data_IF_876734065876
#
_entry.id   IF_876734065876
#
_cell.length_a   1.000
_cell.length_b   1.000
_cell.length_c   1.000
_cell.angle_alpha   90.00
_cell.angle_beta   90.00
_cell.angle_gamma   90.00
#
_symmetry.space_group_name_H-M   'P 1'
#
loop_
_entity.id
_entity.type
_entity.pdbx_description
1 polymer ?
#
# COMPACT_ATOMS: atom_id res chain seq x y z
N UNK A 1 8.01 -16.01 18.69
CA UNK A 1 7.21 -15.60 19.53
C UNK A 1 7.03 -13.94 19.71
N UNK A 2 8.25 -12.99 19.98
CA UNK A 2 7.55 -11.68 20.17
C UNK A 2 7.14 -10.76 18.87
N UNK A 3 7.19 -11.71 17.79
CA UNK A 3 6.47 -11.05 16.33
C UNK A 3 5.35 -11.56 16.39
N UNK A 4 4.83 -12.94 16.36
CA UNK A 4 3.63 -13.57 16.64
C UNK A 4 2.76 -12.72 17.65
N UNK A 5 3.25 -12.46 19.01
CA UNK A 5 2.57 -11.42 19.92
C UNK A 5 1.87 -10.47 19.14
N UNK A 6 2.80 -9.73 18.48
CA UNK A 6 2.98 -8.22 17.65
C UNK A 6 1.55 -8.65 16.69
N UNK A 7 1.60 -9.32 16.56
CA UNK A 7 0.66 -9.43 14.75
C UNK A 7 -0.86 -10.30 15.38
N UNK A 8 -0.68 -10.84 16.83
CA UNK A 8 -2.26 -11.13 17.16
C UNK A 8 -3.13 -9.96 18.43
N UNK A 9 -1.81 -9.13 18.61
CA UNK A 9 -2.39 -7.75 19.44
C UNK A 9 -2.94 -7.16 17.79
N UNK A 10 -1.85 -6.79 16.49
CA UNK A 10 -2.85 -6.22 15.76
C UNK A 10 -3.70 -6.78 15.31
N UNK A 11 -4.15 -8.45 15.65
CA UNK A 11 -5.83 -8.33 15.03
C UNK A 11 -6.78 -8.26 15.63
N UNK A 12 -6.41 -8.45 17.32
CA UNK A 12 -7.11 -9.37 18.03
C UNK A 12 -7.46 -7.57 18.93
N UNK A 13 -6.77 -6.76 18.72
CA UNK A 13 -6.73 -5.61 20.11
C UNK A 13 -6.78 -4.53 18.56
N UNK A 14 -6.06 -4.12 17.78
CA UNK A 14 -5.86 -2.71 17.07
C UNK A 14 -6.67 -2.72 16.00
N UNK A 15 -7.07 -3.98 15.11
CA UNK A 15 -7.93 -3.98 14.16
C UNK A 15 -9.54 -3.78 15.10
N UNK A 16 -9.91 -4.78 15.82
CA UNK A 16 -11.51 -4.48 16.64
C UNK A 16 -11.42 -2.62 16.82
N UNK A 17 -10.15 -2.35 17.58
CA UNK A 17 -10.33 -0.78 17.95
C UNK A 17 -9.78 -0.06 16.94
N UNK A 18 -9.77 -0.24 15.94
CA UNK A 18 -9.93 0.99 14.66
C UNK A 18 -11.25 0.72 14.18
N UNK A 19 -12.04 -0.52 14.09
CA UNK A 19 -13.32 -0.69 13.74
C UNK A 19 -14.09 0.29 14.22
N UNK A 20 -13.99 0.42 15.84
CA UNK A 20 -14.91 0.94 16.92
C UNK A 20 -14.56 2.64 16.73
N UNK A 21 -13.97 2.93 16.12
CA UNK A 21 -12.80 4.21 16.36
C UNK A 21 -13.42 4.60 15.11
N UNK A 22 -13.38 4.30 13.98
CA UNK A 22 -14.12 4.50 12.44
C UNK A 22 -15.57 4.86 12.75
N UNK A 23 -16.41 4.11 13.44
CA UNK A 23 -17.47 3.93 13.54
C UNK A 23 -17.83 4.88 14.75
N UNK A 24 -17.32 5.17 15.62
CA UNK A 24 -17.46 5.98 16.49
C UNK A 24 -17.49 7.15 15.78
N UNK A 25 -16.18 7.87 15.05
CA UNK A 25 -16.20 9.06 14.04
C UNK A 25 -17.37 9.16 13.05
N UNK A 26 -17.91 8.38 12.65
CA UNK A 26 -19.35 8.14 11.70
C UNK A 26 -20.34 8.70 12.42
N UNK A 27 -20.25 8.23 13.37
CA UNK A 27 -21.74 8.98 14.31
C UNK A 27 -21.77 10.10 14.49
N UNK A 28 -20.03 10.59 14.78
CA UNK A 28 -19.86 12.44 15.32
C UNK A 28 -19.77 12.86 14.04
N UNK A 29 -20.11 12.13 12.74
CA UNK A 29 -19.91 13.18 11.59
C UNK A 29 -18.51 13.82 11.33
N UNK A 30 -17.55 13.13 11.90
CA UNK A 30 -16.22 13.80 11.39
C UNK A 30 -15.44 12.63 11.05
N UNK A 31 -15.57 11.94 10.10
CA UNK A 31 -14.64 10.89 9.13
C UNK A 31 -14.05 11.53 8.14
N UNK A 32 -14.07 13.12 7.32
CA UNK A 32 -13.25 13.34 6.61
C UNK A 32 -11.90 14.15 7.47
N UNK A 33 -12.47 14.17 8.63
CA UNK A 33 -11.04 15.17 10.00
C UNK A 33 -10.54 13.67 10.04
N UNK A 34 -10.66 12.85 10.36
CA UNK A 34 -9.74 11.23 10.53
C UNK A 34 -9.33 11.08 9.18
N UNK A 35 -9.64 11.65 8.47
CA UNK A 35 -8.81 10.76 7.01
C UNK A 35 -8.00 12.35 6.88
N UNK A 36 -8.45 13.15 7.01
CA UNK A 36 -7.33 14.30 7.45
C UNK A 36 -6.35 14.15 7.68
N UNK A 37 -6.24 13.86 9.10
CA UNK A 37 -5.27 13.56 10.12
C UNK A 37 -4.70 12.14 9.67
N UNK A 38 -4.66 11.33 9.18
CA UNK A 38 -3.58 10.45 8.11
C UNK A 38 -3.00 10.90 7.08
N UNK A 39 -3.50 11.54 6.53
CA UNK A 39 -2.61 12.39 5.24
C UNK A 39 -1.88 13.06 5.55
N UNK A 40 -1.78 14.02 7.25
CA UNK A 40 -0.69 15.05 7.96
C UNK A 40 0.31 14.13 8.37
N UNK A 41 -0.37 13.31 8.66
CA UNK A 41 0.89 12.23 9.22
C UNK A 41 1.71 11.91 8.25
N UNK A 42 1.32 11.25 6.98
CA UNK A 42 2.08 10.55 6.17
C UNK A 42 2.48 11.75 5.50
N UNK A 43 2.05 13.13 5.15
CA UNK A 43 2.62 14.46 4.58
C UNK A 43 3.85 14.50 6.11
N UNK A 44 3.77 14.72 6.94
CA UNK A 44 4.80 14.78 7.90
C UNK A 44 6.12 14.06 7.56
N UNK A 45 5.47 12.82 7.29
CA UNK A 45 7.11 11.02 7.34
C UNK A 45 7.74 11.69 5.71
N UNK A 46 6.40 12.19 5.08
CA UNK A 46 7.23 12.50 3.66
C UNK A 46 8.26 13.30 3.82
N UNK A 47 7.91 15.08 4.25
CA UNK A 47 8.76 16.01 4.46
C UNK A 47 9.66 15.33 5.29
N UNK A 48 10.00 14.71 6.41
CA UNK A 48 11.23 14.12 7.07
C UNK A 48 11.84 13.41 6.29
N UNK A 49 11.47 12.46 5.40
CA UNK A 49 11.96 11.49 4.89
C UNK A 49 12.79 12.84 3.86
N UNK A 50 12.03 13.11 3.09
CA UNK A 50 12.94 13.96 1.89
C UNK A 50 13.94 14.56 2.69
N UNK A 51 13.90 15.54 3.51
CA UNK A 51 14.72 15.83 3.98
C UNK A 51 16.68 15.03 4.66
N UNK A 52 16.03 14.23 5.09
CA UNK A 52 17.14 13.31 5.40
C UNK A 52 17.55 12.10 3.85
N UNK A 53 16.77 11.89 2.99
CA UNK A 53 17.10 11.61 1.76
C UNK A 53 18.02 12.59 1.33
N UNK A 54 17.86 13.26 0.88
CA UNK A 54 18.56 14.35 0.45
C UNK A 54 19.64 14.79 1.51
N UNK A 55 19.67 15.26 2.25
CA UNK A 55 20.96 15.96 3.25
C UNK A 55 21.35 14.59 3.68
N UNK A 56 21.31 13.80 4.24
CA UNK A 56 22.03 12.98 4.71
C UNK A 56 22.43 11.38 3.91
N UNK A 57 21.14 11.04 3.68
CA UNK A 57 21.34 10.13 2.71
C UNK A 57 22.21 10.02 1.27
N UNK A 58 22.09 11.19 0.16
CA UNK A 58 22.83 11.43 -0.91
C UNK A 58 23.74 12.37 -0.68
N UNK A 59 23.73 13.42 -0.07
CA UNK A 59 25.00 14.90 0.44
C UNK A 59 25.51 14.46 1.34
N UNK A 60 26.04 13.41 2.25
CA UNK A 60 26.56 12.81 3.32
C UNK A 60 26.60 14.20 4.19
N UNK A 61 25.47 15.07 4.56
CA UNK A 61 26.10 16.07 5.40
C UNK A 61 26.21 15.69 6.80
N UNK A 62 25.81 14.39 7.17
CA UNK A 62 25.68 14.06 8.68
C UNK A 62 25.67 12.36 8.96
N UNK A 63 26.69 11.71 9.31
CA UNK A 63 27.42 10.27 9.43
C UNK A 63 26.03 9.47 9.99
N UNK A 64 25.57 8.78 9.19
CA UNK A 64 24.35 7.54 9.56
C UNK A 64 24.94 6.92 10.93
N UNK A 65 24.33 6.48 11.89
CA UNK A 65 23.87 5.29 12.60
C UNK A 65 23.66 3.58 11.70
N UNK A 66 24.99 2.99 12.76
CA UNK A 66 25.06 1.69 11.48
C UNK A 66 23.84 0.61 12.71
N UNK A 67 23.01 0.04 12.64
CA UNK A 67 22.23 -1.06 12.95
C UNK A 67 22.15 -1.78 12.46
N UNK A 68 22.21 -3.75 13.15
CA UNK A 68 21.67 -4.76 12.15
C UNK A 68 20.10 -4.98 11.58
N UNK A 69 19.79 -5.11 10.81
CA UNK A 69 18.69 -5.13 9.81
C UNK A 69 18.29 -6.95 10.12
N UNK A 70 17.58 -7.38 10.56
CA UNK A 70 17.65 -8.81 10.49
C UNK A 70 16.32 -9.21 9.11
N UNK A 71 16.18 -8.14 8.50
CA UNK A 71 15.13 -8.26 7.16
C UNK A 71 16.47 -8.44 6.22
N UNK A 72 17.52 -7.39 6.02
CA UNK A 72 18.51 -7.91 4.75
C UNK A 72 19.51 -8.82 5.97
N UNK A 73 19.44 -9.43 6.98
CA UNK A 73 20.59 -10.10 7.35
C UNK A 73 21.84 -9.18 7.42
N UNK A 74 22.04 -8.47 7.44
CA UNK A 74 23.05 -7.01 7.31
C UNK A 74 23.01 -5.81 7.91
N UNK A 75 23.91 -5.05 8.50
CA UNK A 75 23.64 -3.96 9.21
C UNK A 75 23.18 -2.66 7.46
N UNK A 76 22.23 -2.07 8.02
CA UNK A 76 21.76 -0.68 7.34
C UNK A 76 22.64 0.06 8.16
N UNK A 77 22.28 1.20 7.38
CA UNK A 77 22.70 2.82 7.96
C UNK A 77 20.94 3.51 8.27
N UNK A 78 21.06 4.41 9.16
CA UNK A 78 19.82 4.74 9.64
C UNK A 78 19.97 6.50 10.38
N UNK A 79 19.24 7.15 9.84
CA UNK A 79 19.39 8.79 10.14
C UNK A 79 18.11 9.05 10.88
N UNK A 80 17.91 8.99 12.33
CA UNK A 80 17.22 9.24 13.77
C UNK A 80 16.12 8.02 13.62
N UNK A 81 16.59 7.19 13.13
CA UNK A 81 15.23 6.43 12.92
C UNK A 81 14.05 6.84 11.93
N UNK A 82 14.25 7.74 11.22
CA UNK A 82 13.10 7.99 10.70
C UNK A 82 13.82 8.20 9.19
N UNK A 83 14.70 7.85 8.69
CA UNK A 83 14.86 7.08 7.10
C UNK A 83 16.08 5.64 7.16
N UNK A 84 16.23 5.15 6.53
CA UNK A 84 17.02 3.75 6.31
C UNK A 84 17.54 3.80 5.11
N UNK A 85 18.66 3.18 5.24
CA UNK A 85 19.84 3.39 3.64
C UNK A 85 19.76 1.87 3.29
N UNK A 86 18.61 1.50 3.22
CA UNK A 86 18.30 0.12 2.66
C UNK A 86 18.82 -1.08 1.60
N UNK A 87 18.28 0.21 0.30
CA UNK A 87 17.87 -0.27 -1.17
C UNK A 87 18.64 0.56 -1.92
N UNK A 88 19.38 0.66 -3.32
CA UNK A 88 20.30 1.74 -3.84
C UNK A 88 19.16 1.16 -4.97
N UNK A 89 19.69 1.99 -5.61
CA UNK A 89 19.17 2.49 -7.64
C UNK A 89 19.88 2.65 -8.28
N UNK A 90 21.28 1.93 -9.69
CA UNK A 90 21.83 2.90 -9.98
C UNK A 90 21.28 3.67 -11.18
N UNK A 91 21.78 5.06 -11.46
CA UNK A 91 21.39 5.85 -12.31
C UNK A 91 22.48 6.31 -12.74
N UNK A 92 22.43 6.25 -13.99
CA UNK A 92 23.71 6.69 -14.92
C UNK A 92 25.00 5.83 -14.62
N UNK A 93 25.89 6.35 -14.10
CA UNK A 93 27.15 5.66 -13.87
C UNK A 93 26.99 6.07 -12.52
N UNK A 94 26.27 6.53 -11.50
CA UNK A 94 26.09 6.94 -10.34
C UNK A 94 25.05 6.13 -9.65
N UNK A 95 25.06 5.45 -8.00
CA UNK A 95 24.09 4.49 -7.62
C UNK A 95 23.53 5.54 -6.15
N UNK A 96 22.33 5.85 -6.50
CA UNK A 96 21.50 6.89 -5.50
C UNK A 96 20.82 5.56 -4.44
N UNK A 97 20.78 5.90 -3.17
CA UNK A 97 19.96 5.18 -2.09
C UNK A 97 18.47 5.67 -2.85
N UNK A 98 17.94 4.69 -2.27
CA UNK A 98 15.94 5.01 -2.43
C UNK A 98 15.74 5.15 -1.45
N UNK A 99 14.82 5.81 -1.40
CA UNK A 99 13.92 6.83 -0.12
C UNK A 99 12.85 5.68 0.45
N UNK A 100 13.38 5.11 1.57
CA UNK A 100 12.45 4.19 2.03
C UNK A 100 11.87 4.70 3.39
N UNK A 101 12.25 5.97 3.54
CA UNK A 101 11.50 6.55 4.77
C UNK A 101 11.68 5.51 6.11
N UNK A 102 10.53 5.36 7.07
CA UNK A 102 10.57 4.51 8.36
C UNK A 102 10.61 3.02 7.98
N UNK A 103 10.61 2.78 6.44
CA UNK A 103 9.91 1.72 6.38
C UNK A 103 11.41 0.84 5.71
N UNK A 104 11.79 -0.65 5.48
CA UNK A 104 12.93 -1.20 5.55
C UNK A 104 12.91 -1.53 3.76
N UNK A 105 11.32 -1.39 3.00
CA UNK A 105 11.19 -1.71 1.77
C UNK A 105 10.83 -0.16 0.93
N UNK A 106 11.41 0.19 0.05
CA UNK A 106 10.51 0.93 -0.53
C UNK A 106 9.42 0.65 -1.42
N UNK A 107 9.00 -0.30 -1.71
CA UNK A 107 7.39 -0.86 -2.14
C UNK A 107 6.73 -0.28 -0.64
N UNK A 108 6.82 -0.49 0.47
CA UNK A 108 6.22 -0.31 1.99
C UNK A 108 6.08 1.36 1.77
N UNK A 109 6.80 1.74 1.99
CA UNK A 109 6.94 3.28 1.43
C UNK A 109 5.82 3.72 0.51
N UNK A 110 6.45 3.06 -0.73
CA UNK A 110 5.24 3.80 -1.76
C UNK A 110 3.52 3.77 -1.75
N UNK A 111 3.60 2.13 -0.75
CA UNK A 111 2.16 2.14 -0.32
C UNK A 111 1.76 3.00 0.41
N UNK A 112 2.02 3.17 1.38
CA UNK A 112 1.91 4.01 2.71
C UNK A 112 1.43 5.80 2.03
N UNK A 113 2.61 6.27 0.89
CA UNK A 113 2.60 7.34 0.25
C UNK A 113 1.14 7.24 -0.80
N UNK A 114 0.95 6.21 -1.24
CA UNK A 114 -0.10 6.07 -2.06
C UNK A 114 -1.51 6.20 -1.17
N UNK A 115 -1.65 5.34 -0.18
CA UNK A 115 -2.68 5.48 0.54
C UNK A 115 -3.36 6.68 0.98
N UNK A 116 -2.14 7.75 1.53
CA UNK A 116 -2.73 8.74 1.33
C UNK A 116 -2.46 9.85 0.13
N UNK A 117 -2.22 9.72 -0.71
CA UNK A 117 -2.50 10.43 -2.13
C UNK A 117 -3.75 9.83 -2.63
N UNK A 118 -4.37 8.79 -2.50
CA UNK A 118 -5.73 8.35 -2.74
C UNK A 118 -6.60 8.62 -1.91
N UNK A 119 -6.22 8.96 -0.49
CA UNK A 119 -7.29 9.41 0.62
C UNK A 119 -7.26 10.89 0.16
N UNK A 120 -6.23 11.69 0.17
CA UNK A 120 -6.20 13.05 -0.49
C UNK A 120 -7.08 13.88 -1.77
N UNK A 121 -6.79 12.62 -2.98
CA UNK A 121 -7.68 12.42 -4.61
C UNK A 121 -8.73 11.70 -4.78
N UNK A 122 -9.46 11.17 -4.27
CA UNK A 122 -10.56 10.93 -3.93
C UNK A 122 -11.50 10.58 -2.65
N UNK A 123 -11.05 10.67 -1.41
CA UNK A 123 -11.52 10.49 -0.05
C UNK A 123 -12.71 12.13 0.13
N UNK A 124 -10.96 12.74 0.81
CA UNK A 124 -11.63 14.61 0.93
C UNK A 124 -12.12 14.86 0.02
N UNK A 125 -12.91 15.52 0.50
CA UNK A 125 -13.71 16.67 0.31
C UNK A 125 -12.71 18.12 -0.05
N UNK A 126 -11.82 18.38 0.15
CA UNK A 126 -11.06 19.59 -0.02
C UNK A 126 -9.20 19.10 -0.77
N UNK A 127 -9.15 19.37 -1.53
CA UNK A 127 -7.58 18.82 -2.42
C UNK A 127 -6.75 19.66 -2.23
N UNK A 128 -5.81 19.51 -1.24
CA UNK A 128 -4.33 20.15 -0.77
C UNK A 128 -3.52 20.29 -1.92
N UNK A 129 -3.18 20.98 -2.84
CA UNK A 129 -2.07 20.97 -3.77
C UNK A 129 -0.73 20.84 -2.96
N UNK A 130 -0.54 21.47 -2.28
CA UNK A 130 1.19 21.19 -1.60
C UNK A 130 0.83 19.70 -1.16
N UNK A 131 0.57 19.28 -0.49
CA UNK A 131 0.16 17.74 0.14
C UNK A 131 0.53 17.16 -1.41
N UNK A 132 -0.25 17.06 -2.12
CA UNK A 132 -0.41 16.03 -3.14
C UNK A 132 1.02 16.13 -4.01
N UNK A 133 1.98 17.21 -4.15
CA UNK A 133 3.09 17.09 -4.16
C UNK A 133 4.60 16.99 -3.58
N UNK A 134 4.04 16.90 -2.32
CA UNK A 134 4.76 16.55 -1.67
C UNK A 134 4.89 15.23 -1.66
N UNK A 135 3.61 14.48 -1.40
CA UNK A 135 3.40 13.14 -1.98
C UNK A 135 3.94 12.41 -2.85
N UNK A 136 3.80 13.23 -4.01
CA UNK A 136 3.89 12.79 -5.30
C UNK A 136 5.75 12.72 -5.58
N UNK A 137 6.24 13.55 -4.94
CA UNK A 137 7.80 13.88 -5.00
C UNK A 137 8.46 12.84 -4.37
N UNK A 138 7.77 12.86 -2.95
CA UNK A 138 8.75 11.67 -2.43
C UNK A 138 8.39 10.48 -2.86
N UNK A 139 7.14 9.77 -3.18
CA UNK A 139 7.24 9.03 -4.15
C UNK A 139 7.97 8.32 -5.16
N UNK A 140 8.28 9.53 -5.65
CA UNK A 140 9.17 9.15 -7.04
C UNK A 140 10.13 8.88 -6.37
N UNK A 141 10.96 9.50 -5.30
CA UNK A 141 12.17 8.93 -4.17
C UNK A 141 12.62 7.87 -4.28
N UNK A 142 11.52 7.58 -3.79
CA UNK A 142 11.45 5.85 -3.96
C UNK A 142 11.86 4.61 -4.78
N UNK A 143 12.07 5.61 -6.02
CA UNK A 143 11.92 4.36 -7.32
C UNK A 143 11.29 3.12 -7.01
N UNK A 144 9.61 3.00 -6.42
CA UNK A 144 9.24 2.17 -6.47
C UNK A 144 8.48 2.17 -7.83
N UNK A 145 9.24 1.41 -8.95
CA UNK A 145 7.75 1.17 -10.58
C UNK A 145 6.83 0.99 -10.10
N UNK A 146 5.79 -0.07 -9.30
CA UNK A 146 4.67 -0.09 -8.72
C UNK A 146 3.84 1.05 -7.90
N UNK A 147 4.91 1.71 -7.65
CA UNK A 147 4.35 2.88 -6.49
C UNK A 147 3.94 4.27 -7.32
N UNK A 148 4.99 4.17 -8.77
CA UNK A 148 5.35 5.47 -9.55
C UNK A 148 3.77 5.40 -10.49
N UNK A 149 3.66 3.69 -11.04
CA UNK A 149 2.67 3.55 -11.93
C UNK A 149 1.30 4.18 -11.41
N UNK A 150 1.22 3.94 -9.95
CA UNK A 150 -0.26 3.78 -9.62
C UNK A 150 -0.25 5.20 -9.46
N UNK A 151 0.40 5.83 -8.75
CA UNK A 151 0.90 7.58 -8.58
C UNK A 151 0.31 7.84 -9.58
N UNK A 152 0.92 7.63 -10.23
CA UNK A 152 0.76 8.51 -12.13
C UNK A 152 -0.66 8.28 -12.47
N UNK A 153 -1.39 7.11 -12.89
CA UNK A 153 -2.65 6.58 -12.59
C UNK A 153 -3.58 6.91 -11.62
N UNK A 154 -3.70 7.84 -10.72
CA UNK A 154 -4.38 8.40 -9.67
C UNK A 154 -4.44 9.96 -10.04
N UNK A 155 -2.56 10.28 -10.72
CA UNK A 155 -3.08 11.62 -10.93
C UNK A 155 -3.83 12.50 -12.31
N UNK A 156 -3.04 10.81 -13.09
CA UNK A 156 -3.79 11.42 -14.80
C UNK A 156 -5.35 10.98 -14.47
N UNK A 157 -5.81 10.41 -14.39
CA UNK A 157 -7.40 10.12 -13.89
C UNK A 157 -7.93 11.48 -12.88
N UNK A 158 -8.00 12.09 -12.06
CA UNK A 158 -8.11 12.89 -11.11
C UNK A 158 -8.18 14.39 -12.30
N UNK A 159 -6.73 14.60 -12.72
CA UNK A 159 -6.31 15.58 -13.65
C UNK A 159 -7.74 15.74 -15.04
N UNK A 160 -7.72 14.64 -15.57
CA UNK A 160 -8.45 14.40 -16.99
C UNK A 160 -9.81 14.47 -16.11
N UNK A 161 -10.61 14.04 -14.95
CA UNK A 161 -11.89 14.25 -14.69
C UNK A 161 -12.13 15.75 -13.80
N UNK A 162 -11.23 16.63 -13.47
CA UNK A 162 -11.61 17.73 -13.25
C UNK A 162 -11.38 18.92 -14.29
N UNK A 163 -10.69 18.50 -15.55
CA UNK A 163 -10.15 19.89 -16.25
C UNK A 163 -11.09 19.27 -17.51
N UNK A 164 -11.81 18.43 -18.22
CA UNK A 164 -12.55 18.31 -19.05
C UNK A 164 -12.85 19.40 -20.37
N UNK A 165 -13.18 20.18 -19.17
CA UNK A 165 -13.74 21.59 -19.65
C UNK A 165 -12.53 22.91 -20.10
N UNK A 166 -11.77 22.58 -19.21
CA UNK A 166 -10.71 23.58 -19.56
C UNK A 166 -9.74 23.24 -18.29
N UNK A 167 -8.33 23.36 -18.67
CA UNK A 167 -7.13 22.55 -18.32
C UNK A 167 -6.26 23.60 -17.90
N UNK A 168 -6.23 23.90 -17.00
CA UNK A 168 -4.76 25.11 -16.69
C UNK A 168 -3.27 24.28 -17.13
N UNK A 169 -2.40 25.69 -17.80
CA UNK A 169 -1.24 25.27 -18.42
C UNK A 169 -0.33 24.71 -17.48
N UNK A 170 -0.43 24.93 -16.21
CA UNK A 170 0.11 23.89 -15.29
C UNK A 170 -0.12 23.20 -14.92
N UNK A 171 -1.59 22.70 -15.36
CA UNK A 171 -1.44 21.33 -15.08
C UNK A 171 -1.20 20.65 -15.93
N UNK A 172 -0.99 20.49 -16.77
CA UNK A 172 -0.66 20.22 -18.22
C UNK A 172 0.80 20.26 -17.86
N UNK A 173 1.46 21.20 -17.86
CA UNK A 173 3.08 20.81 -17.56
C UNK A 173 3.27 19.86 -16.54
N UNK A 174 2.20 20.21 -15.53
CA UNK A 174 3.00 18.90 -14.05
C UNK A 174 2.02 17.81 -14.42
N UNK A 175 1.31 17.59 -15.49
CA UNK A 175 0.70 16.01 -15.92
C UNK A 175 1.95 15.25 -16.88
N UNK A 176 2.69 16.22 -17.57
CA UNK A 176 4.04 16.04 -18.74
C UNK A 176 5.11 15.65 -18.25
N UNK A 177 5.58 16.61 -17.35
CA UNK A 177 6.69 16.36 -15.88
C UNK A 177 6.47 14.75 -15.48
N UNK A 178 5.26 14.55 -14.84
CA UNK A 178 4.99 13.45 -13.66
C UNK A 178 4.85 12.02 -14.88
N UNK A 179 4.20 12.27 -16.01
CA UNK A 179 4.59 10.96 -16.91
C UNK A 179 5.21 10.85 -18.01
N UNK A 180 6.37 12.41 -18.20
CA UNK A 180 7.82 11.77 -18.33
C UNK A 180 8.83 11.22 -17.64
N UNK A 181 8.89 11.56 -16.54
CA UNK A 181 9.64 11.07 -15.29
C UNK A 181 9.09 9.78 -15.28
N UNK A 182 7.63 9.14 -15.38
CA UNK A 182 7.32 7.61 -14.59
C UNK A 182 7.63 6.54 -16.08
N UNK A 183 7.45 7.09 -16.99
CA UNK A 183 7.88 6.96 -18.71
C UNK A 183 9.25 6.41 -18.55
N UNK A 184 10.32 7.49 -18.19
CA UNK A 184 11.43 7.38 -18.01
C UNK A 184 11.88 6.65 -16.98
N UNK A 185 11.07 6.35 -15.28
CA UNK A 185 11.56 5.30 -14.59
C UNK A 185 10.97 4.27 -14.56
N UNK A 186 10.00 3.85 -15.25
CA UNK A 186 8.94 2.71 -16.36
C UNK A 186 10.30 2.04 -17.46
N UNK A 187 10.74 2.72 -18.10
CA UNK A 187 11.65 2.76 -19.48
C UNK A 187 13.06 2.17 -18.74
N UNK A 188 13.47 2.95 -17.43
CA UNK A 188 15.11 2.38 -16.83
C UNK A 188 14.71 0.99 -16.25
N UNK A 189 13.33 1.43 -15.25
CA UNK A 189 13.28 -0.77 -14.55
C UNK A 189 12.73 -1.25 -15.61
N UNK A 190 12.02 -1.36 -17.15
CA UNK A 190 12.00 -2.38 -18.08
C UNK A 190 13.16 -2.33 -18.76
N UNK A 191 14.43 -1.59 -19.00
CA UNK A 191 15.34 -1.90 -19.44
C UNK A 191 16.52 -2.72 -18.54
N UNK A 192 16.27 -2.39 -17.07
CA UNK A 192 17.03 -3.33 -16.38
C UNK A 192 16.00 -5.14 -16.17
N UNK A 193 15.11 -4.93 -16.43
CA UNK A 193 14.03 -6.02 -16.00
C UNK A 193 13.89 -6.89 -17.41
N UNK A 194 14.45 -6.66 -18.51
CA UNK A 194 14.38 -7.90 -19.84
C UNK A 194 15.29 -9.17 -19.18
N UNK A 195 14.45 -9.89 -18.16
CA UNK A 195 15.17 -11.37 -17.71
C UNK A 195 15.88 -11.10 -16.20
N UNK A 196 14.80 -9.69 -15.52
CA UNK A 196 15.42 -9.77 -14.18
C UNK A 196 14.53 -10.74 -13.19
N UNK A 197 15.69 -10.99 -12.21
CA UNK A 197 15.46 -11.77 -10.89
C UNK A 197 14.54 -11.56 -9.94
N UNK A 198 14.06 -10.33 -10.09
CA UNK A 198 12.38 -9.77 -9.79
C UNK A 198 11.50 -10.46 -10.12
N UNK A 199 11.35 -10.25 -11.46
CA UNK A 199 10.09 -10.95 -12.08
C UNK A 199 10.20 -12.59 -12.10
N UNK A 200 11.10 -13.02 -11.89
CA UNK A 200 11.22 -14.65 -12.00
C UNK A 200 10.53 -14.67 -10.70
N UNK A 201 11.17 -14.12 -9.42
CA UNK A 201 10.97 -14.20 -8.03
C UNK A 201 9.00 -13.77 -7.97
N UNK A 202 8.56 -12.80 -9.00
CA UNK A 202 7.39 -12.42 -8.22
C UNK A 202 6.73 -14.01 -9.36
N UNK A 203 7.00 -14.24 -10.10
CA UNK A 203 6.35 -15.23 -10.72
C UNK A 203 5.89 -16.70 -10.20
N UNK A 204 7.27 -17.02 -9.42
CA UNK A 204 7.51 -18.00 -8.45
C UNK A 204 6.52 -18.23 -7.72
N UNK A 205 6.86 -16.63 -6.59
CA UNK A 205 5.61 -16.13 -5.82
C UNK A 205 4.03 -16.55 -5.90
N UNK A 206 3.79 -16.23 -7.07
CA UNK A 206 2.40 -16.58 -7.10
C UNK A 206 1.79 -17.92 -7.33
N UNK A 207 3.22 -18.58 -8.31
CA UNK A 207 2.80 -19.81 -8.08
C UNK A 207 3.19 -20.43 -6.56
N UNK A 208 4.02 -20.49 -5.91
CA UNK A 208 4.20 -21.16 -4.95
C UNK A 208 2.93 -20.63 -3.61
N UNK A 209 2.73 -19.52 -3.83
CA UNK A 209 1.34 -18.98 -2.95
C UNK A 209 -0.10 -19.64 -3.27
N UNK A 210 -0.08 -19.88 -4.58
CA UNK A 210 -1.53 -20.84 -5.15
C UNK A 210 -0.86 -22.31 -4.95
N UNK A 211 -0.43 -22.83 -4.91
CA UNK A 211 -0.05 -24.33 -4.48
C UNK A 211 -0.34 -24.11 -2.77
N UNK A 212 0.08 -23.17 -2.11
CA UNK A 212 -0.14 -23.39 -0.94
C UNK A 212 -1.37 -22.67 -0.03
N UNK A 213 -2.54 -22.24 -0.49
CA UNK A 213 -3.67 -21.89 -0.72
C UNK A 213 -4.38 -23.30 -0.94
N UNK A 214 -3.95 -24.03 -2.15
CA UNK A 214 -4.96 -25.17 -2.41
C UNK A 214 -5.06 -26.37 -1.64
N UNK A 215 -3.92 -26.25 -0.64
CA UNK A 215 -3.58 -27.18 0.20
C UNK A 215 -4.76 -27.55 1.02
N UNK A 216 -5.22 -26.18 1.48
CA UNK A 216 -6.42 -25.37 2.86
C UNK A 216 -6.91 -24.37 2.61
N UNK A 217 -8.07 -24.90 1.21
CA UNK A 217 -9.02 -23.65 0.42
C UNK A 217 -9.78 -22.82 1.31
N UNK A 218 -10.20 -23.51 2.28
CA UNK A 218 -11.31 -22.82 3.24
C UNK A 218 -10.76 -22.11 4.42
N UNK A 219 -9.89 -22.66 5.32
CA UNK A 219 -9.14 -22.19 6.36
C UNK A 219 -7.85 -21.73 6.44
N UNK A 220 -7.20 -22.12 5.18
CA UNK A 220 -5.78 -22.09 5.29
C UNK A 220 -4.60 -22.94 5.70
N UNK A 221 -3.49 -22.48 5.77
CA UNK A 221 -2.01 -23.63 6.21
C UNK A 221 -2.11 -22.86 8.33
N UNK A 222 -2.90 -22.11 8.23
CA UNK A 222 -1.99 -21.72 9.73
C UNK A 222 -1.61 -19.74 9.73
N UNK A 223 -1.84 -19.17 10.74
CA UNK A 223 -1.60 -18.07 10.48
C UNK A 223 0.19 -17.77 10.46
N UNK A 224 0.38 -16.72 9.27
CA UNK A 224 1.86 -16.45 9.43
C UNK A 224 2.41 -17.65 8.91
N UNK A 225 1.88 -18.50 8.24
CA UNK A 225 3.27 -20.15 8.12
C UNK A 225 3.71 -19.76 7.08
N UNK A 226 4.58 -19.11 6.79
CA UNK A 226 5.98 -19.20 5.64
C UNK A 226 6.33 -20.26 5.07
N UNK A 227 6.69 -21.26 6.08
CA UNK A 227 6.90 -22.82 5.82
C UNK A 227 6.19 -23.55 4.52
N UNK A 228 4.84 -23.34 4.29
CA UNK A 228 4.23 -24.24 3.28
C UNK A 228 4.34 -23.57 1.64
N UNK A 229 4.60 -21.61 1.98
CA UNK A 229 4.92 -21.41 0.79
C UNK A 229 6.13 -21.65 0.25
N UNK A 230 6.88 -21.75 1.12
CA UNK A 230 8.38 -21.83 0.93
C UNK A 230 8.69 -23.59 0.45
N UNK A 231 8.01 -24.56 1.00
CA UNK A 231 7.92 -25.71 0.53
C UNK A 231 7.25 -26.19 -1.07
N UNK A 232 6.57 -24.94 -1.62
CA UNK A 232 6.05 -24.61 -2.73
C UNK A 232 6.83 -23.80 -3.41
N UNK A 233 7.95 -23.55 -3.41
CA UNK A 233 9.15 -22.32 -4.11
C UNK A 233 9.39 -23.39 -4.96
N UNK A 234 10.19 -22.62 -6.44
CA UNK A 234 11.25 -23.55 -6.97
C UNK A 234 12.57 -23.84 -6.42
N UNK A 235 12.48 -24.98 -6.70
CA UNK A 235 14.58 -25.42 -6.26
C UNK A 235 15.31 -24.63 -6.17
N UNK A 236 15.53 -23.74 -7.40
CA UNK A 236 16.57 -23.15 -7.71
C UNK A 236 16.52 -21.66 -6.44
N UNK A 237 15.28 -21.47 -5.60
CA UNK A 237 15.28 -20.08 -4.59
C UNK A 237 15.86 -21.01 -3.29
N UNK A 238 15.39 -22.05 -2.96
CA UNK A 238 15.64 -22.64 -1.85
C UNK A 238 17.06 -23.15 -1.46
N UNK A 239 18.01 -23.57 -2.61
CA UNK A 239 19.44 -23.55 -3.03
C UNK A 239 19.87 -22.41 -2.80
N UNK A 240 19.41 -20.93 -3.62
CA UNK A 240 19.84 -19.76 -2.83
C UNK A 240 19.99 -19.46 -1.54
N UNK A 241 19.00 -19.89 -0.76
CA UNK A 241 18.54 -19.80 0.62
C UNK A 241 19.12 -18.53 0.93
N UNK A 242 19.45 -17.29 -0.02
CA UNK A 242 19.42 -16.13 0.44
C UNK A 242 18.23 -15.62 1.16
N UNK A 243 17.98 -14.40 2.40
CA UNK A 243 16.85 -13.73 2.65
C UNK A 243 16.19 -13.28 1.55
N UNK A 244 16.77 -12.14 0.37
CA UNK A 244 16.01 -12.03 -0.30
C UNK A 244 15.29 -13.06 -1.54
N UNK A 245 15.98 -13.82 -1.59
CA UNK A 245 14.83 -15.16 -2.07
C UNK A 245 14.38 -15.97 -1.85
N UNK A 246 13.83 -16.07 -0.57
CA UNK A 246 13.28 -16.39 0.35
C UNK A 246 11.41 -15.74 0.48
N UNK A 247 12.14 -14.48 0.10
CA UNK A 247 11.34 -13.43 0.51
C UNK A 247 10.14 -13.80 -0.18
N UNK A 248 8.67 -13.35 -0.35
CA UNK A 248 7.23 -13.22 -0.51
C UNK A 248 6.51 -11.62 -1.20
N UNK A 249 5.65 -11.71 -1.99
CA UNK A 249 5.81 -10.88 -2.57
C UNK A 249 4.16 -10.33 -3.06
N UNK A 250 3.24 -11.51 -2.65
CA UNK A 250 1.91 -11.01 -3.17
C UNK A 250 1.16 -10.83 -1.73
N UNK A 251 0.35 -10.06 -1.41
CA UNK A 251 -0.13 -9.53 -0.64
C UNK A 251 -1.78 -10.94 -0.30
N UNK A 252 -2.54 -10.37 -1.38
CA UNK A 252 -3.68 -12.05 -1.47
C UNK A 252 -3.45 -12.95 -1.35
N UNK A 253 -2.56 -13.45 -2.22
CA UNK A 253 -1.68 -14.88 -1.66
C UNK A 253 -1.41 -15.35 -0.57
N UNK A 254 -1.33 -14.56 0.06
CA UNK A 254 -0.82 -14.58 1.27
C UNK A 254 -2.02 -15.02 2.39
N UNK A 255 -2.85 -13.54 2.42
CA UNK A 255 -3.94 -14.22 3.13
C UNK A 255 -4.71 -15.04 2.96
N UNK A 256 -4.95 -15.53 1.84
CA UNK A 256 -5.36 -16.98 1.15
C UNK A 256 -4.64 -18.07 1.62
N UNK A 257 -2.81 -18.35 1.31
CA UNK A 257 -2.40 -19.05 2.22
C UNK A 257 -2.54 -19.07 3.68
N UNK A 258 -2.51 -18.25 4.19
CA UNK A 258 -2.35 -18.47 5.83
C UNK A 258 -3.95 -18.65 6.29
N UNK A 259 -5.26 -18.09 5.64
CA UNK A 259 -6.59 -17.92 6.28
C UNK A 259 -7.67 -18.73 5.65
N UNK A 260 -7.31 -18.98 4.34
CA UNK A 260 -7.96 -19.69 3.18
C UNK A 260 -9.35 -18.24 3.17
N UNK A 261 -10.08 -19.11 2.32
CA UNK A 261 -11.39 -18.06 2.23
C UNK A 261 -11.91 -17.29 3.19
N UNK A 262 -11.97 -18.31 4.12
CA UNK A 262 -12.25 -17.46 5.57
C UNK A 262 -11.85 -15.79 6.16
N UNK A 263 -10.50 -16.03 5.47
CA UNK A 263 -9.52 -15.19 6.19
C UNK A 263 -9.64 -13.82 5.01
N UNK A 264 -9.86 -14.22 4.04
CA UNK A 264 -10.28 -13.49 2.31
C UNK A 264 -11.65 -12.58 2.75
N UNK A 265 -12.30 -13.56 3.44
CA UNK A 265 -13.51 -13.10 3.17
C UNK A 265 -13.47 -11.58 4.08
N UNK A 266 -12.73 -12.06 5.46
CA UNK A 266 -12.95 -10.97 6.55
C UNK A 266 -11.99 -9.58 5.79
N UNK A 267 -11.24 -9.94 5.01
CA UNK A 267 -10.21 -8.61 4.35
C UNK A 267 -10.63 -7.82 3.03
N UNK A 268 -11.80 -8.52 2.79
CA UNK A 268 -12.35 -7.78 1.52
C UNK A 268 -13.99 -7.87 1.33
N UNK A 269 -14.62 -8.71 2.06
CA UNK A 269 -16.24 -8.33 2.72
C UNK A 269 -16.28 -6.82 2.60
N UNK A 270 -16.05 -5.98 3.29
CA UNK A 270 -16.20 -4.37 3.53
C UNK A 270 -15.79 -3.86 2.72
N UNK A 271 -14.99 -4.13 1.73
CA UNK A 271 -14.66 -3.61 0.04
C UNK A 271 -15.21 -3.84 -1.12
N UNK A 272 -16.26 -5.08 -0.73
CA UNK A 272 -16.95 -5.27 -2.13
C UNK A 272 -18.70 -4.61 -1.25
N UNK A 273 -19.03 -4.67 -0.10
CA UNK A 273 -19.91 -3.80 0.46
C UNK A 273 -19.63 -2.30 0.09
N UNK A 274 -18.50 -1.51 0.46
CA UNK A 274 -18.12 -0.42 -0.62
C UNK A 274 -18.56 0.11 -1.58
N UNK A 275 -18.08 -1.68 -2.32
CA UNK A 275 -18.04 -1.44 -4.12
C UNK A 275 -19.82 -1.34 -4.47
N UNK A 276 -20.56 -1.90 -3.95
CA UNK A 276 -22.02 -2.02 -3.84
C UNK A 276 -23.17 -0.84 -3.40
N UNK A 277 -21.97 0.11 -2.19
CA UNK A 277 -22.87 1.27 -2.36
C UNK A 277 -22.31 2.36 -3.21
N UNK A 278 -21.37 2.22 -3.75
CA UNK A 278 -20.54 3.23 -4.31
C UNK A 278 -21.12 2.92 -5.56
N UNK A 279 -21.31 1.97 -6.39
CA UNK A 279 -22.04 1.85 -7.53
C UNK A 279 -23.33 2.67 -7.94
N UNK A 280 -23.72 2.66 -6.53
CA UNK A 280 -25.42 3.37 -6.41
C UNK A 280 -25.74 4.50 -6.37
N UNK A 281 -24.45 4.89 -5.78
CA UNK A 281 -24.75 6.56 -5.54
C UNK A 281 -23.77 7.40 -6.22
N UNK A 282 -23.98 8.30 -7.02
CA UNK A 282 -23.88 9.33 -8.13
C UNK A 282 -22.65 9.99 -7.10
N UNK A 283 -22.72 10.08 -6.09
CA UNK A 283 -21.41 10.88 -5.52
C UNK A 283 -20.32 10.21 -4.97
N UNK A 284 -20.39 8.69 -5.19
CA UNK A 284 -19.12 8.03 -4.76
C UNK A 284 -18.38 7.11 -5.93
N UNK A 285 -18.38 7.20 -7.18
CA UNK A 285 -17.38 7.19 -8.21
C UNK A 285 -16.74 7.51 -7.91
N UNK A 286 -16.07 8.45 -7.89
CA UNK A 286 -14.54 8.94 -7.63
C UNK A 286 -13.87 8.20 -6.27
N UNK A 287 -14.62 7.81 -5.39
CA UNK A 287 -14.11 6.50 -4.36
C UNK A 287 -14.14 5.62 -4.76
N UNK A 288 -14.97 5.23 -5.72
CA UNK A 288 -14.79 3.51 -6.39
C UNK A 288 -13.20 3.88 -7.01
N UNK A 289 -12.94 4.30 -7.80
CA UNK A 289 -11.67 4.79 -8.40
C UNK A 289 -10.58 4.74 -7.01
N UNK A 290 -10.45 5.24 -6.24
CA UNK A 290 -9.57 5.19 -4.97
C UNK A 290 -9.80 4.02 -4.79
N UNK A 291 -10.86 2.95 -4.90
CA UNK A 291 -10.67 1.70 -4.15
C UNK A 291 -9.87 0.59 -4.91
N UNK A 292 -10.40 0.62 -6.43
CA UNK A 292 -9.78 -0.26 -7.38
C UNK A 292 -8.52 -0.21 -7.16
N UNK A 293 -7.42 1.34 -7.22
CA UNK A 293 -6.15 1.61 -7.01
C UNK A 293 -5.59 1.56 -5.66
N UNK A 294 -5.78 1.05 -4.99
CA UNK A 294 -5.84 0.44 -3.57
C UNK A 294 -5.95 -1.65 -3.44
N UNK A 295 -6.76 -1.71 -4.29
CA UNK A 295 -6.81 -3.00 -4.11
C UNK A 295 -5.64 -3.42 -5.25
N UNK A 296 -5.74 -2.77 -6.50
CA UNK A 296 -4.76 -3.31 -7.10
C UNK A 296 -3.47 -3.20 -6.27
N UNK A 297 -3.11 -2.14 -5.58
CA UNK A 297 -1.82 -1.68 -4.92
C UNK A 297 -2.10 -3.16 -3.59
N UNK A 298 -2.69 -3.20 -3.41
CA UNK A 298 -2.68 -4.69 -2.03
C UNK A 298 -2.14 -5.64 -2.66
N UNK A 299 -2.91 -6.13 -3.78
CA UNK A 299 -2.38 -7.30 -4.67
C UNK A 299 -0.69 -7.72 -4.82
N UNK A 300 -0.29 -6.40 -5.50
CA UNK A 300 1.00 -6.32 -6.21
C UNK A 300 2.20 -6.43 -4.80
N UNK A 301 1.49 -5.75 -3.73
CA UNK A 301 2.46 -4.83 -2.67
C UNK A 301 2.46 -6.02 -1.39
N UNK A 302 3.24 -6.68 -0.59
CA UNK A 302 3.32 -7.75 0.18
C UNK A 302 3.16 -7.02 1.45
N UNK A 303 1.88 -6.25 1.70
CA UNK A 303 1.51 -5.20 3.18
C UNK A 303 0.54 -6.37 4.07
N UNK A 304 -0.36 -7.04 3.64
CA UNK A 304 -0.82 -7.99 4.87
C UNK A 304 -0.75 -7.74 6.24
N UNK A 305 -1.97 -7.84 6.94
CA UNK A 305 -1.38 -7.79 8.65
C UNK A 305 -0.37 -6.43 9.04
N UNK A 306 -0.20 -5.56 8.15
CA UNK A 306 0.27 -4.44 8.62
C UNK A 306 -0.72 -3.46 9.38
N UNK A 307 -0.09 -2.74 10.09
CA UNK A 307 -1.03 -1.95 11.02
C UNK A 307 -1.73 -0.52 10.15
N UNK A 308 -1.22 -0.32 9.06
CA UNK A 308 -1.92 0.86 7.59
C UNK A 308 -2.94 -0.26 7.33
N UNK A 309 -3.16 -1.19 6.82
CA UNK A 309 -3.69 -2.30 6.05
C UNK A 309 -4.56 -2.36 6.91
N UNK A 310 -4.64 -3.03 8.09
CA UNK A 310 -5.91 -3.20 9.02
C UNK A 310 -6.32 -1.82 9.35
N UNK A 311 -5.94 -0.61 9.59
CA UNK A 311 -6.47 0.41 9.52
C UNK A 311 -7.26 0.93 8.66
N UNK A 312 -6.88 0.46 7.24
CA UNK A 312 -7.55 1.41 6.16
C UNK A 312 -8.54 0.05 5.98
N UNK A 313 -8.56 -0.94 6.37
CA UNK A 313 -9.92 -1.88 5.99
C UNK A 313 -10.59 -1.64 7.19
N UNK A 314 -10.70 -1.15 8.19
CA UNK A 314 -11.53 -1.10 9.39
C UNK A 314 -12.07 -0.07 9.17
N UNK A 315 -11.61 1.27 7.89
CA UNK A 315 -12.52 2.33 7.32
C UNK A 315 -13.36 1.83 6.82
N UNK A 316 -13.38 0.87 5.73
CA UNK A 316 -15.04 0.26 4.80
C UNK A 316 -15.26 -0.64 5.95
N UNK A 317 -15.31 -1.49 6.65
CA UNK A 317 -16.50 -1.78 7.80
C UNK A 317 -17.61 -0.79 8.33
N UNK A 318 -17.33 0.40 8.51
CA UNK A 318 -18.31 1.55 8.15
C UNK A 318 -19.54 1.29 7.54
N UNK A 319 -19.13 1.34 5.72
CA UNK A 319 -20.02 1.19 5.20
C UNK A 319 -20.73 -0.50 5.03
N UNK A 320 -19.67 -1.04 5.08
CA UNK A 320 -20.55 -2.61 5.78
C UNK A 320 -21.90 -2.61 6.40
N UNK A 321 -21.51 -2.04 7.74
CA UNK A 321 -22.72 -1.88 9.25
C UNK A 321 -23.85 -0.72 8.39
N UNK A 322 -23.48 0.32 7.39
CA UNK A 322 -24.26 0.90 6.92
C UNK A 322 -25.57 0.20 5.88
N UNK A 323 -25.17 -0.31 5.30
CA UNK A 323 -25.25 -1.40 4.06
C UNK A 323 -26.35 -2.13 4.37
N UNK A 324 -26.47 -2.90 5.38
CA UNK A 324 -26.78 -4.22 6.11
C UNK A 324 -27.96 -3.06 7.26
N UNK A 325 -27.87 -1.91 7.84
CA UNK A 325 -28.73 -1.37 8.21
C UNK A 325 -29.94 -0.64 6.97
N UNK A 326 -29.33 -0.34 6.41
CA UNK A 326 -30.66 0.17 5.38
C UNK A 326 -31.18 -0.76 4.43
N UNK A 327 -30.69 -2.06 4.49
CA UNK A 327 -31.46 -3.51 4.11
C UNK A 327 -32.36 -3.68 5.20
N UNK A 328 -32.08 -3.79 6.51
CA UNK A 328 -32.93 -4.22 7.32
C UNK A 328 -34.05 -3.45 7.51
N UNK A 329 -33.63 -1.57 7.13
CA UNK A 329 -35.25 -1.25 7.18
C UNK A 329 -35.92 -1.53 5.72
N UNK A 330 -35.67 -1.34 4.56
CA UNK A 330 -36.61 -2.07 4.03
C UNK A 330 -36.99 -3.28 3.93
N UNK A 331 -36.34 -4.26 4.42
CA UNK A 331 -37.07 -5.63 4.68
C UNK A 331 -38.61 -5.72 5.67
N UNK A 332 -38.37 -4.85 6.58
CA UNK A 332 -39.21 -4.40 7.69
C UNK A 332 -40.63 -3.62 7.53
N UNK A 333 -40.19 -2.76 5.95
CA UNK A 333 -41.00 -1.95 5.17
C UNK A 333 -41.93 -2.95 4.08
N UNK A 334 -41.20 -4.36 3.79
CA UNK A 334 -41.71 -5.12 2.88
C UNK A 334 -42.44 -6.25 3.34
N UNK A 335 -42.22 -6.78 4.68
CA UNK A 335 -43.19 -7.54 5.96
C UNK A 335 -44.02 -6.84 6.43
N UNK A 336 -44.48 -5.43 6.06
CA UNK A 336 -45.80 -4.75 6.90
C UNK A 336 -46.93 -4.54 5.42
N UNK A 337 -46.66 -4.88 4.29
CA UNK A 337 -47.53 -5.03 3.16
C UNK A 337 -48.35 -6.15 2.95
#
# INVERSE_FOLDING_TARGET
>A
MEWENTIYFYFLVFFPASVCYWYARFLDGKLNVSVHRFVNIVQLLSILSLACWVLFSNLHLIKGNTMYSGWSGTNITNYFWIHFDTQTQSIFSGVITRNTGIFLEAPMYAYTLLCALYAELFISDEHRMPVIIILLITLVTTFSTTGIIFGVLAVAYYIIRRHVTHISPVGIVMVTIVAGVSLWVIKSALSSKTGSTSATLRNDDLHAGMIAWMKHPFFGNGFNNMHVIHSSMAAWRLKDGSVGALGFTSGVLKILSDGGIYLFVAYFLPLFSFFSTALTQSKTKEKLVGLILLLATMVITFVPYSPLTMYLISFFYVYYFLDNKQSEQSLRISVKE
#
